data_IF_063185518381
#
_entry.id   IF_063185518381
#
_cell.length_a   1.000
_cell.length_b   1.000
_cell.length_c   1.000
_cell.angle_alpha   90.00
_cell.angle_beta   90.00
_cell.angle_gamma   90.00
#
_symmetry.space_group_name_H-M   'P 1'
#
loop_
_entity.id
_entity.type
_entity.pdbx_description
1 polymer ?
#
# COMPACT_ATOMS: atom_id res chain seq x y z
N UNK A 1 -16.35 65.72 14.14
CA UNK A 1 -16.34 64.79 15.18
C UNK A 1 -16.86 63.93 14.19
N UNK A 2 -15.56 63.12 14.02
CA UNK A 2 -15.53 62.01 12.64
C UNK A 2 -15.71 60.82 13.85
N UNK A 3 -16.83 59.64 13.76
CA UNK A 3 -16.29 58.19 14.66
C UNK A 3 -16.09 57.72 14.04
N UNK A 4 -14.97 56.74 14.67
CA UNK A 4 -14.11 56.05 14.04
C UNK A 4 -14.95 55.06 14.18
N UNK A 5 -14.86 54.18 13.33
CA UNK A 5 -15.76 52.43 13.86
C UNK A 5 -14.46 51.51 13.67
N UNK A 6 -14.51 50.75 15.06
CA UNK A 6 -13.39 49.84 15.07
C UNK A 6 -14.28 48.44 15.09
N UNK A 7 -13.99 47.74 14.09
CA UNK A 7 -14.53 46.79 13.33
C UNK A 7 -12.80 45.44 14.08
N UNK A 8 -13.85 44.66 14.84
CA UNK A 8 -13.13 43.54 15.60
C UNK A 8 -13.39 42.37 14.64
N UNK A 9 -12.05 42.37 13.97
CA UNK A 9 -12.29 40.98 13.05
C UNK A 9 -11.92 39.96 14.02
N UNK A 10 -12.74 38.80 14.18
CA UNK A 10 -12.76 37.57 15.09
C UNK A 10 -11.95 36.69 14.45
N UNK A 11 -10.78 36.31 14.75
CA UNK A 11 -9.67 35.02 13.88
C UNK A 11 -10.89 33.94 14.66
N UNK A 12 -11.82 33.02 13.82
CA UNK A 12 -12.23 31.45 14.20
C UNK A 12 -11.10 30.76 14.03
N UNK A 13 -10.24 30.36 15.17
CA UNK A 13 -9.18 29.37 14.81
C UNK A 13 -9.99 28.04 14.81
N UNK A 14 -10.49 27.33 14.02
CA UNK A 14 -11.07 26.20 13.17
C UNK A 14 -9.93 25.29 14.35
N UNK A 15 -9.92 24.89 14.98
CA UNK A 15 -9.03 23.91 16.14
C UNK A 15 -9.12 22.25 15.03
N UNK A 16 -8.95 22.20 14.54
CA UNK A 16 -8.98 20.75 13.92
C UNK A 16 -8.03 19.73 14.98
N UNK A 17 -9.40 19.30 15.32
CA UNK A 17 -9.52 18.15 16.31
C UNK A 17 -8.27 16.75 16.08
N UNK A 18 -7.11 16.72 16.04
CA UNK A 18 -6.48 15.50 15.50
C UNK A 18 -7.56 14.36 16.23
N UNK A 19 -8.05 13.67 15.44
CA UNK A 19 -8.47 12.37 15.24
C UNK A 19 -7.92 11.80 16.37
N UNK A 20 -8.74 10.99 17.88
CA UNK A 20 -8.01 10.25 18.55
C UNK A 20 -7.71 9.12 18.38
N UNK A 21 -6.63 8.06 18.35
CA UNK A 21 -6.21 7.06 17.74
C UNK A 21 -6.84 5.89 19.44
N UNK A 22 -7.55 5.56 19.10
CA UNK A 22 -8.32 4.46 20.02
C UNK A 22 -7.53 2.97 19.70
N UNK A 23 -6.43 3.23 20.41
CA UNK A 23 -6.14 1.69 20.16
C UNK A 23 -6.58 0.31 21.05
N UNK A 24 -7.77 0.70 22.11
CA UNK A 24 -8.55 0.10 22.85
C UNK A 24 -9.38 -0.72 22.22
N UNK A 25 -9.91 -0.11 21.39
CA UNK A 25 -10.84 -1.01 20.25
C UNK A 25 -10.10 -1.73 19.47
N UNK A 26 -9.16 -1.81 19.21
CA UNK A 26 -7.70 -2.83 18.28
C UNK A 26 -8.52 -3.96 18.87
N UNK A 27 -8.12 -5.13 17.72
CA UNK A 27 -8.63 -6.62 18.45
C UNK A 27 -6.92 -7.26 17.82
N UNK A 28 -6.15 -8.11 18.19
CA UNK A 28 -5.20 -8.72 17.67
C UNK A 28 -5.62 -10.36 18.56
N UNK A 29 -4.91 -11.18 17.68
CA UNK A 29 -4.32 -12.51 18.73
C UNK A 29 -3.59 -12.36 19.90
N UNK A 30 -4.07 -13.44 20.70
CA UNK A 30 -3.46 -13.77 22.12
C UNK A 30 -2.08 -13.15 21.56
N UNK A 31 -1.61 -12.91 22.65
CA UNK A 31 -0.09 -12.46 23.04
C UNK A 31 0.49 -11.62 21.98
N UNK A 32 0.06 -10.91 21.08
CA UNK A 32 -0.20 -9.52 20.20
C UNK A 32 -0.10 -8.30 21.20
N UNK A 33 0.88 -7.59 20.69
CA UNK A 33 0.15 -5.81 21.47
C UNK A 33 0.61 -4.88 20.27
N UNK A 34 0.14 -4.13 19.99
CA UNK A 34 -0.13 -2.76 19.23
C UNK A 34 0.25 -1.77 19.91
N UNK A 35 0.81 -0.73 19.00
CA UNK A 35 1.17 0.91 19.92
C UNK A 35 1.84 1.90 18.54
N UNK A 36 1.88 3.18 19.32
CA UNK A 36 1.99 3.91 18.17
C UNK A 36 3.71 3.95 17.88
N UNK A 37 4.16 3.69 16.98
CA UNK A 37 5.40 3.67 16.73
C UNK A 37 5.76 5.44 15.88
N UNK A 38 5.05 5.93 15.16
CA UNK A 38 5.01 7.32 14.60
C UNK A 38 4.08 8.20 14.61
N UNK A 39 3.61 9.10 14.38
CA UNK A 39 2.80 10.44 13.90
C UNK A 39 2.68 11.25 12.37
N UNK A 40 2.10 10.71 11.53
CA UNK A 40 2.60 11.53 10.16
C UNK A 40 1.33 11.62 9.63
N UNK A 41 1.11 12.50 8.84
CA UNK A 41 0.51 13.19 7.90
C UNK A 41 0.20 12.12 7.14
N UNK A 42 -1.18 11.73 6.75
CA UNK A 42 -1.47 10.97 5.91
C UNK A 42 -0.28 9.43 5.11
N UNK A 43 0.16 8.87 5.67
CA UNK A 43 1.37 7.63 5.84
C UNK A 43 0.79 6.70 4.57
N UNK A 44 1.75 6.19 3.77
CA UNK A 44 1.38 5.61 2.78
C UNK A 44 2.33 4.48 2.80
N UNK A 45 2.95 3.92 1.53
CA UNK A 45 3.94 2.99 1.45
C UNK A 45 4.83 3.13 2.37
N UNK A 46 5.10 2.03 3.04
CA UNK A 46 6.73 1.74 4.09
C UNK A 46 7.78 1.28 3.40
N UNK A 47 8.97 1.60 3.76
CA UNK A 47 10.46 1.11 3.14
C UNK A 47 11.14 0.92 4.41
N UNK A 48 12.18 0.04 4.55
CA UNK A 48 13.26 -0.35 5.37
C UNK A 48 14.25 0.15 4.78
N UNK A 49 15.24 1.29 5.49
CA UNK A 49 15.93 1.54 5.13
C UNK A 49 17.69 1.04 6.18
N UNK A 50 18.70 1.95 5.89
CA UNK A 50 19.70 1.30 6.87
C UNK A 50 19.60 1.82 8.45
N UNK A 51 20.27 0.94 9.30
CA UNK A 51 20.06 0.99 10.86
C UNK A 51 18.54 1.94 11.35
N UNK A 52 17.36 0.38 10.58
CA UNK A 52 16.57 0.44 10.71
C UNK A 52 15.63 2.10 10.56
N UNK A 53 16.18 2.77 9.86
CA UNK A 53 15.04 3.92 9.42
C UNK A 53 14.30 3.55 8.53
N UNK A 54 12.97 3.72 8.56
CA UNK A 54 11.48 3.58 8.20
C UNK A 54 11.56 5.08 6.49
N UNK A 55 11.45 4.84 5.93
CA UNK A 55 11.25 5.62 4.85
C UNK A 55 9.73 5.73 4.22
N UNK A 56 8.71 6.63 4.24
CA UNK A 56 7.54 6.66 4.69
C UNK A 56 6.48 7.71 3.29
N UNK A 57 5.89 6.95 2.28
CA UNK A 57 5.54 7.44 0.93
C UNK A 57 4.09 8.16 2.03
N UNK A 58 3.49 9.29 1.36
CA UNK A 58 2.55 10.50 1.79
C UNK A 58 1.77 10.68 0.69
N UNK A 59 0.37 10.73 0.92
CA UNK A 59 -0.79 11.95 -0.38
C UNK A 59 -0.40 12.93 -0.01
N UNK A 60 0.49 13.79 0.58
CA UNK A 60 0.64 15.26 0.81
C UNK A 60 2.04 16.09 0.25
N UNK A 61 1.98 14.93 -0.81
CA UNK A 61 3.67 15.76 -1.24
C UNK A 61 4.72 15.91 -0.75
N UNK A 62 4.62 15.15 0.17
CA UNK A 62 5.94 14.99 1.88
C UNK A 62 6.32 12.85 1.42
N UNK A 63 7.92 13.11 1.54
CA UNK A 63 8.18 11.57 1.90
C UNK A 63 8.37 12.28 3.32
N UNK A 64 8.66 10.81 4.03
CA UNK A 64 9.30 10.73 5.25
C UNK A 64 10.21 10.10 6.01
N UNK A 65 11.38 10.33 6.24
CA UNK A 65 11.94 9.38 7.21
C UNK A 65 11.84 9.34 9.50
N UNK A 66 11.73 7.99 9.31
CA UNK A 66 11.44 8.16 11.06
C UNK A 66 12.63 7.20 11.45
N UNK A 67 13.97 8.26 11.70
CA UNK A 67 14.85 7.56 12.43
C UNK A 67 14.90 6.80 14.00
N UNK A 68 15.54 5.78 14.56
CA UNK A 68 15.54 4.90 15.33
C UNK A 68 16.85 5.37 16.20
N UNK A 69 17.66 6.53 16.20
CA UNK A 69 18.71 6.68 16.54
C UNK A 69 19.00 5.37 18.15
N UNK A 70 18.05 5.44 19.44
CA UNK A 70 18.61 4.83 20.32
C UNK A 70 18.54 3.08 20.10
N UNK A 71 18.11 2.81 19.00
CA UNK A 71 17.88 1.03 18.96
C UNK A 71 16.99 0.63 19.18
N UNK A 72 15.84 0.91 20.26
CA UNK A 72 14.68 1.07 21.14
C UNK A 72 13.72 0.28 20.27
N UNK A 73 13.75 0.26 18.81
CA UNK A 73 12.43 -0.12 17.87
C UNK A 73 10.92 0.52 18.01
N UNK A 74 11.51 2.19 18.42
CA UNK A 74 10.26 3.12 18.76
C UNK A 74 10.89 4.15 17.22
N UNK A 75 9.75 4.50 16.84
CA UNK A 75 10.18 5.74 16.41
C UNK A 75 10.83 7.22 17.01
N UNK A 76 11.52 7.74 16.72
CA UNK A 76 12.47 8.46 17.75
C UNK A 76 11.98 10.07 16.96
N UNK A 77 12.87 10.36 15.78
CA UNK A 77 12.81 11.54 14.99
C UNK A 77 11.68 11.44 13.50
N UNK A 78 10.78 11.89 13.51
CA UNK A 78 10.21 12.12 11.78
C UNK A 78 10.54 13.28 11.57
N UNK A 79 11.18 13.36 10.48
CA UNK A 79 11.56 14.20 9.61
C UNK A 79 11.05 14.01 8.14
N UNK A 80 10.72 15.53 7.35
CA UNK A 80 10.30 15.85 5.84
C UNK A 80 11.72 15.34 5.00
N UNK A 81 11.97 14.54 4.17
CA UNK A 81 13.09 14.43 3.51
C UNK A 81 13.08 14.76 2.31
N UNK A 82 11.26 15.20 1.55
CA UNK A 82 11.40 15.97 0.39
C UNK A 82 10.24 16.16 0.52
N UNK A 83 9.80 17.48 -0.24
CA UNK A 83 8.80 18.07 -0.30
C UNK A 83 8.07 18.48 -1.75
N UNK A 84 6.95 19.16 -2.07
CA UNK A 84 6.27 19.94 -3.00
C UNK A 84 6.44 18.52 -4.06
N UNK A 85 6.54 16.99 -3.70
CA UNK A 85 5.99 16.06 -5.12
C UNK A 85 4.92 15.94 -5.33
N UNK A 86 4.45 15.77 -6.60
CA UNK A 86 2.87 14.63 -6.85
C UNK A 86 2.70 13.51 -6.33
N UNK A 87 2.22 13.72 -5.33
CA UNK A 87 1.35 12.52 -4.55
C UNK A 87 2.32 11.05 -4.25
N UNK A 88 3.38 11.61 -3.49
CA UNK A 88 4.21 10.47 -3.43
C UNK A 88 4.22 9.10 -2.48
N UNK A 89 3.43 8.23 -2.93
CA UNK A 89 2.67 7.20 -2.30
C UNK A 89 3.53 6.39 -2.07
N UNK A 90 4.79 5.62 -3.06
CA UNK A 90 5.35 4.81 -3.38
C UNK A 90 6.84 5.24 -2.69
N UNK A 91 7.36 4.06 -1.86
CA UNK A 91 8.88 4.39 -1.47
C UNK A 91 9.63 3.59 -1.64
N UNK A 92 11.06 2.41 -2.47
CA UNK A 92 11.79 1.99 -2.39
C UNK A 92 12.90 2.11 -2.04
N UNK A 93 13.80 1.51 -0.99
CA UNK A 93 14.96 1.83 -0.49
C UNK A 93 15.88 0.88 -1.32
N UNK A 94 17.09 1.02 -1.72
CA UNK A 94 17.71 0.08 -2.38
C UNK A 94 19.11 0.83 -2.32
N UNK A 95 20.32 0.14 -1.64
CA UNK A 95 21.41 0.65 -1.28
C UNK A 95 21.87 1.90 -1.41
N UNK A 96 21.18 2.56 -0.38
CA UNK A 96 21.37 4.34 0.04
C UNK A 96 20.45 5.08 -0.94
N UNK A 97 20.28 4.84 -2.44
CA UNK A 97 19.32 5.32 -2.43
C UNK A 97 17.61 5.18 -2.10
N UNK A 98 16.36 5.95 -2.37
CA UNK A 98 15.78 6.08 -1.91
C UNK A 98 14.68 6.27 -3.42
N UNK A 99 14.12 5.66 -3.72
CA UNK A 99 13.31 6.06 -5.24
C UNK A 99 11.87 5.76 -4.68
N UNK A 100 11.17 7.18 -4.99
CA UNK A 100 9.92 7.48 -5.10
C UNK A 100 9.06 7.57 -6.25
N UNK A 101 8.01 7.06 -5.96
CA UNK A 101 6.54 7.00 -6.82
C UNK A 101 5.93 8.15 -6.93
N UNK A 102 5.46 8.87 -7.61
CA UNK A 102 4.47 10.07 -7.84
C UNK A 102 3.92 9.36 -9.13
N UNK A 103 2.65 10.82 -9.31
CA UNK A 103 1.85 10.20 -10.19
C UNK A 103 2.31 10.96 -11.54
N UNK A 104 2.58 10.07 -12.12
CA UNK A 104 3.46 10.25 -13.72
C UNK A 104 4.92 10.51 -14.01
N UNK A 105 5.74 9.88 -12.56
CA UNK A 105 6.88 9.63 -12.57
C UNK A 105 7.65 8.63 -11.47
N UNK A 106 8.63 8.23 -11.59
CA UNK A 106 9.71 7.97 -10.18
C UNK A 106 11.01 9.05 -10.40
N UNK A 107 10.91 9.16 -9.38
CA UNK A 107 12.16 10.12 -8.70
C UNK A 107 12.89 9.62 -7.53
N UNK A 108 14.37 9.93 -7.57
CA UNK A 108 15.12 9.43 -6.53
C UNK A 108 15.64 10.28 -5.58
N UNK A 109 16.34 10.01 -3.96
CA UNK A 109 16.89 11.09 -3.91
C UNK A 109 18.61 9.91 -3.51
N UNK A 110 19.28 10.30 -3.89
CA UNK A 110 20.92 9.45 -4.00
C UNK A 110 21.14 9.79 -2.63
N UNK A 111 21.86 8.25 -1.98
CA UNK A 111 22.75 8.48 -0.72
C UNK A 111 22.01 9.22 0.35
N UNK A 112 20.83 8.81 0.74
CA UNK A 112 19.73 9.33 1.43
C UNK A 112 20.03 8.99 3.02
N UNK A 113 20.32 7.85 3.11
CA UNK A 113 20.93 7.95 4.56
C UNK A 113 21.94 9.35 5.15
N UNK A 114 22.64 9.46 4.66
CA UNK A 114 23.37 10.95 4.65
C UNK A 114 22.74 12.16 4.57
N UNK A 115 21.47 12.11 4.29
CA UNK A 115 20.77 13.62 4.10
C UNK A 115 19.35 13.39 4.96
N UNK A 116 19.70 12.81 5.97
CA UNK A 116 18.40 12.91 6.94
C UNK A 116 17.68 14.26 7.47
N UNK A 117 18.37 15.33 7.74
CA UNK A 117 18.47 16.33 8.36
C UNK A 117 17.60 17.27 7.68
N UNK A 118 17.34 17.48 6.01
CA UNK A 118 16.72 18.67 5.84
C UNK A 118 15.95 18.00 4.59
N UNK A 119 15.15 18.47 3.93
CA UNK A 119 14.61 18.21 2.52
C UNK A 119 15.54 18.27 1.64
N UNK A 120 15.50 17.30 0.99
CA UNK A 120 16.18 17.07 -0.46
C UNK A 120 15.68 17.12 -1.29
N UNK A 121 16.21 17.78 -3.02
CA UNK A 121 15.88 17.81 -3.79
C UNK A 121 16.02 16.18 -4.71
N UNK A 122 15.05 16.00 -5.27
CA UNK A 122 14.43 14.75 -5.86
C UNK A 122 15.23 14.66 -7.80
N UNK A 123 15.72 13.29 -7.81
CA UNK A 123 16.19 13.71 -9.10
C UNK A 123 15.29 12.43 -9.78
N UNK A 124 14.77 13.13 -10.99
CA UNK A 124 14.14 12.03 -12.34
C UNK A 124 14.91 11.10 -12.55
N UNK A 125 14.30 9.68 -12.26
CA UNK A 125 14.53 8.55 -12.72
C UNK A 125 14.05 8.07 -14.02
N UNK A 126 12.42 8.42 -14.25
CA UNK A 126 11.47 8.05 -15.37
C UNK A 126 10.39 9.12 -15.04
N UNK A 127 9.77 9.67 -16.00
CA UNK A 127 8.91 10.93 -15.83
C UNK A 127 7.71 10.09 -17.53
N UNK A 128 8.16 9.08 -18.04
CA UNK A 128 7.27 9.00 -19.02
C UNK A 128 6.07 8.13 -18.77
N UNK A 129 5.96 8.30 -16.96
CA UNK A 129 4.67 7.51 -16.73
C UNK A 129 3.43 8.42 -17.11
N UNK A 130 2.00 7.95 -16.77
CA UNK A 130 0.75 8.29 -17.27
C UNK A 130 0.68 8.77 -15.95
N UNK A 131 0.21 10.24 -16.40
CA UNK A 131 0.15 11.52 -15.39
C UNK A 131 -1.62 11.48 -14.98
N UNK A 132 -2.22 10.35 -14.47
CA UNK A 132 -3.63 10.24 -14.53
C UNK A 132 -3.56 9.89 -12.84
N UNK A 133 -4.78 10.87 -12.56
CA UNK A 133 -4.83 11.19 -10.65
C UNK A 133 -5.59 9.80 -10.86
N UNK A 134 -6.87 9.29 -11.41
CA UNK A 134 -7.41 8.06 -10.82
C UNK A 134 -6.15 6.75 -10.80
N UNK A 135 -6.64 6.23 -9.96
CA UNK A 135 -5.58 4.67 -9.97
C UNK A 135 -3.82 5.19 -10.10
N UNK A 136 -3.72 6.36 -10.13
CA UNK A 136 -2.63 6.69 -10.64
C UNK A 136 -1.24 6.85 -9.45
N UNK A 137 -1.58 6.14 -7.62
CA UNK A 137 -1.21 5.93 -7.09
C UNK A 137 0.38 4.76 -7.41
N UNK A 138 1.70 5.27 -7.14
CA UNK A 138 2.65 3.81 -7.25
C UNK A 138 2.94 3.88 -6.04
N UNK A 139 2.87 2.17 -6.19
CA UNK A 139 3.45 1.68 -4.75
C UNK A 139 5.19 1.04 -5.47
N UNK A 140 6.20 1.37 -5.11
CA UNK A 140 7.53 1.09 -5.89
C UNK A 140 8.01 -0.23 -4.67
N UNK A 141 8.65 -1.55 -5.58
CA UNK A 141 9.98 -2.40 -4.65
C UNK A 141 10.95 -2.51 -5.58
N UNK A 142 12.09 -2.99 -5.58
CA UNK A 142 13.19 -3.58 -6.54
C UNK A 142 13.12 -5.02 -5.76
N UNK A 143 12.69 -5.59 -6.97
CA UNK A 143 12.97 -7.06 -7.06
C UNK A 143 14.04 -7.80 -7.03
N UNK A 144 13.60 -9.01 -6.73
CA UNK A 144 14.87 -9.56 -6.53
C UNK A 144 15.82 -9.60 -7.72
N UNK A 145 15.92 -9.62 -9.19
CA UNK A 145 16.66 -9.33 -10.43
C UNK A 145 17.02 -7.59 -10.15
N UNK A 146 16.62 -6.95 -9.20
CA UNK A 146 17.39 -6.01 -9.64
C UNK A 146 17.09 -4.36 -10.12
N UNK A 147 15.73 -5.13 -10.72
CA UNK A 147 14.90 -3.70 -11.35
C UNK A 147 13.70 -2.98 -10.12
N UNK A 148 13.21 -1.95 -10.44
CA UNK A 148 12.02 -1.15 -9.64
C UNK A 148 10.90 -1.70 -9.97
N UNK A 149 10.10 -2.41 -9.53
CA UNK A 149 8.70 -2.93 -10.27
C UNK A 149 7.55 -1.61 -9.50
N UNK A 150 6.56 -1.63 -10.49
CA UNK A 150 5.26 -0.41 -10.45
C UNK A 150 4.38 -0.91 -11.22
N UNK A 151 2.96 -0.91 -10.17
CA UNK A 151 1.76 -0.34 -10.79
C UNK A 151 1.06 0.37 -11.53
N UNK A 152 0.75 0.11 -12.47
CA UNK A 152 -0.13 1.53 -13.37
C UNK A 152 -1.43 1.14 -13.58
N UNK A 153 -2.48 1.77 -12.92
CA UNK A 153 -3.73 1.10 -12.41
C UNK A 153 -4.67 1.84 -13.73
N UNK A 154 -5.70 1.14 -14.03
CA UNK A 154 -6.82 1.92 -15.35
C UNK A 154 -7.12 2.83 -15.24
N UNK A 155 -7.06 3.61 -16.04
CA UNK A 155 -7.35 5.35 -15.90
C UNK A 155 -9.32 5.56 -15.95
N UNK A 156 -10.19 4.34 -14.98
CA UNK A 156 -11.17 4.44 -15.16
C UNK A 156 -11.87 3.45 -14.04
N UNK A 157 -13.13 2.86 -13.75
CA UNK A 157 -13.51 2.55 -12.92
C UNK A 157 -13.69 0.88 -14.10
N UNK A 158 -14.36 0.55 -15.30
CA UNK A 158 -14.12 0.19 -16.50
C UNK A 158 -13.39 0.63 -17.68
N UNK A 159 -12.60 0.17 -18.00
CA UNK A 159 -12.32 0.11 -20.40
C UNK A 159 -11.46 -0.70 -20.58
N UNK A 160 -11.40 -0.83 -21.74
CA UNK A 160 -10.03 -0.99 -22.33
C UNK A 160 -9.27 0.17 -22.70
N UNK A 161 -8.09 0.00 -22.40
CA UNK A 161 -6.70 1.02 -22.29
C UNK A 161 -5.42 0.42 -22.87
N UNK A 162 -5.13 0.83 -24.06
CA UNK A 162 -4.10 0.38 -24.16
C UNK A 162 -3.10 1.01 -23.57
N UNK A 163 -1.71 0.55 -24.59
CA UNK A 163 -0.01 1.00 -23.65
C UNK A 163 -0.08 0.24 -22.19
N UNK A 164 0.18 1.23 -20.72
CA UNK A 164 1.17 0.98 -19.72
C UNK A 164 -0.42 0.81 -18.98
N UNK A 165 -1.49 1.24 -18.44
CA UNK A 165 -2.54 0.96 -18.46
C UNK A 165 -2.80 -0.47 -17.61
N UNK A 166 -3.26 -0.91 -16.85
CA UNK A 166 -3.99 -1.98 -16.20
C UNK A 166 -3.11 -3.01 -15.78
N UNK A 167 -1.34 -2.43 -15.53
CA UNK A 167 -0.29 -3.34 -15.91
C UNK A 167 0.65 -3.01 -14.31
N UNK A 168 0.92 -4.32 -14.33
CA UNK A 168 2.43 -4.08 -13.15
C UNK A 168 4.11 -3.99 -14.27
N UNK A 169 4.43 -2.79 -14.19
CA UNK A 169 5.61 -2.76 -15.03
C UNK A 169 6.78 -3.05 -14.50
N UNK A 170 7.81 -3.11 -14.41
CA UNK A 170 9.42 -3.22 -14.24
C UNK A 170 10.32 -2.03 -15.35
N UNK A 171 11.39 -1.57 -14.49
CA UNK A 171 12.98 -0.76 -14.71
C UNK A 171 13.79 -1.13 -14.72
N UNK A 172 15.25 -0.99 -14.99
CA UNK A 172 16.41 -0.63 -14.34
C UNK A 172 16.33 0.58 -13.67
N UNK A 173 16.86 0.52 -12.44
CA UNK A 173 17.38 1.53 -11.71
C UNK A 173 17.52 2.94 -12.15
N UNK A 174 17.87 2.91 -12.89
CA UNK A 174 18.46 4.34 -13.99
C UNK A 174 16.81 4.56 -14.71
N UNK A 175 16.11 3.64 -14.59
CA UNK A 175 14.71 4.46 -15.27
C UNK A 175 14.67 3.84 -16.55
N UNK A 176 16.00 3.24 -17.43
CA UNK A 176 15.59 2.62 -19.00
C UNK A 176 15.04 1.15 -18.77
N UNK A 177 14.94 1.05 -19.70
CA UNK A 177 14.46 -0.28 -20.19
C UNK A 177 12.65 -0.93 -19.65
N UNK A 178 11.67 0.07 -19.90
CA UNK A 178 11.11 0.19 -18.94
C UNK A 178 10.09 -1.09 -19.79
N UNK A 179 9.62 -2.00 -18.60
CA UNK A 179 8.97 -3.26 -19.73
C UNK A 179 7.42 -3.69 -18.90
N UNK A 180 6.46 -3.97 -19.91
CA UNK A 180 5.22 -4.92 -19.07
C UNK A 180 5.57 -6.34 -18.72
N UNK A 181 5.57 -6.50 -17.50
CA UNK A 181 5.49 -7.86 -16.16
C UNK A 181 4.40 -8.48 -16.80
N UNK A 182 2.71 -8.01 -16.21
CA UNK A 182 1.53 -8.53 -16.34
C UNK A 182 0.70 -7.46 -16.32
N UNK A 183 -0.01 -7.82 -16.75
CA UNK A 183 -1.86 -7.12 -17.51
C UNK A 183 -2.92 -7.47 -17.45
N UNK A 184 -3.81 -7.08 -17.41
CA UNK A 184 -5.20 -7.42 -16.65
C UNK A 184 -5.51 -6.87 -15.52
N UNK A 185 -5.23 -6.17 -14.94
CA UNK A 185 -5.01 -5.91 -13.36
C UNK A 185 -5.17 -4.41 -13.17
N UNK A 186 -6.69 -4.32 -12.70
CA UNK A 186 -7.49 -3.03 -12.53
C UNK A 186 -6.39 -1.89 -11.65
N UNK A 187 -6.36 -2.14 -10.19
CA UNK A 187 -5.76 -1.19 -9.47
C UNK A 187 -4.98 -1.79 -8.37
N UNK A 188 -3.64 -1.97 -8.76
CA UNK A 188 -3.17 -2.38 -7.39
C UNK A 188 -2.15 -1.45 -6.84
N UNK A 189 -2.20 -1.29 -5.57
CA UNK A 189 -1.59 -0.15 -4.83
C UNK A 189 -0.60 -1.47 -3.69
N UNK A 190 -0.32 -2.24 -3.65
CA UNK A 190 0.42 -3.36 -2.75
C UNK A 190 1.11 -4.67 -3.50
N UNK A 191 1.90 -5.06 -3.39
CA UNK A 191 2.58 -6.16 -3.93
C UNK A 191 4.21 -6.49 -3.07
N UNK A 192 4.05 -7.41 -3.40
CA UNK A 192 5.51 -7.85 -2.50
C UNK A 192 6.06 -9.02 -3.03
N UNK A 193 7.68 -9.44 -3.00
CA UNK A 193 8.30 -10.58 -3.46
C UNK A 193 7.65 -12.11 -2.79
N UNK A 194 7.43 -12.75 -2.63
CA UNK A 194 7.55 -14.18 -1.53
C UNK A 194 8.95 -14.43 -1.62
N UNK A 195 9.32 -15.00 -0.15
CA UNK A 195 11.02 -15.04 0.05
C UNK A 195 11.40 -16.29 -0.02
N UNK A 196 10.87 -17.30 -0.64
CA UNK A 196 11.34 -18.46 -1.06
C UNK A 196 11.53 -18.55 -2.80
N UNK A 197 10.24 -18.23 -3.33
CA UNK A 197 10.02 -18.50 -4.59
C UNK A 197 10.22 -17.25 -5.36
N UNK A 198 10.64 -16.04 -4.99
CA UNK A 198 10.75 -15.03 -5.56
C UNK A 198 9.69 -14.91 -6.45
N UNK A 199 8.91 -15.23 -6.61
CA UNK A 199 7.34 -14.96 -7.30
C UNK A 199 6.66 -13.62 -6.46
N UNK A 200 6.30 -12.65 -7.91
CA UNK A 200 5.64 -11.10 -6.87
C UNK A 200 4.29 -11.67 -6.60
N UNK A 201 3.77 -11.56 -5.67
CA UNK A 201 2.37 -11.25 -5.60
C UNK A 201 1.84 -10.14 -4.72
N UNK A 202 1.12 -10.12 -5.90
CA UNK A 202 0.26 -8.50 -5.39
C UNK A 202 -1.66 -8.47 -5.16
N UNK A 203 -2.09 -7.26 -4.28
CA UNK A 203 -3.66 -6.93 -4.41
C UNK A 203 -4.43 -6.53 -5.78
N UNK A 204 -5.46 -6.68 -6.29
CA UNK A 204 -6.16 -5.82 -6.50
C UNK A 204 -7.37 -5.77 -6.64
N UNK A 205 -7.55 -4.41 -6.40
CA UNK A 205 -9.11 -3.80 -6.39
C UNK A 205 -10.63 -3.83 -7.52
N UNK A 206 -11.07 -4.87 -7.04
CA UNK A 206 -12.58 -5.37 -8.02
C UNK A 206 -12.97 -3.52 -8.25
N UNK A 207 -13.92 -3.76 -9.42
CA UNK A 207 -14.51 -2.54 -10.48
C UNK A 207 -15.67 -2.23 -9.67
N UNK A 208 -16.10 -0.92 -9.28
CA UNK A 208 -17.30 -0.43 -8.71
C UNK A 208 -18.43 -0.55 -9.47
N UNK A 209 -19.76 -0.63 -8.95
CA UNK A 209 -21.05 -0.33 -9.47
C UNK A 209 -21.78 -1.84 -10.06
N UNK A 210 -21.42 -3.32 -9.27
CA UNK A 210 -21.93 -4.22 -9.63
C UNK A 210 -22.30 -4.69 -8.88
N UNK A 211 -22.89 -4.05 -7.64
CA UNK A 211 -23.72 -3.84 -6.43
C UNK A 211 -22.52 -4.75 -5.43
N UNK A 212 -23.17 -4.79 -4.02
CA UNK A 212 -22.36 -4.99 -2.57
C UNK A 212 -21.54 -6.12 -2.70
N UNK A 213 -21.86 -7.35 -3.17
CA UNK A 213 -21.33 -8.86 -2.77
C UNK A 213 -20.11 -9.15 -3.89
N UNK A 214 -20.56 -8.20 -5.67
CA UNK A 214 -19.60 -8.38 -6.34
C UNK A 214 -18.96 -7.28 -6.74
N UNK A 215 -17.74 -7.04 -7.92
CA UNK A 215 -16.60 -8.97 -7.77
C UNK A 215 -16.05 -8.46 -6.43
N UNK A 216 -15.62 -9.84 -5.99
CA UNK A 216 -14.60 -9.92 -5.18
C UNK A 216 -13.21 -8.80 -5.50
N UNK A 217 -12.76 -8.17 -4.33
CA UNK A 217 -11.15 -8.02 -4.88
C UNK A 217 -10.04 -9.67 -4.43
N UNK A 218 -8.63 -9.14 -4.63
CA UNK A 218 -8.24 -10.22 -5.10
C UNK A 218 -6.62 -10.06 -4.77
N UNK A 219 -6.52 -11.40 -4.21
CA UNK A 219 -5.00 -11.48 -4.14
C UNK A 219 -4.32 -12.66 -5.33
N UNK A 220 -3.47 -11.73 -6.15
CA UNK A 220 -2.43 -12.65 -7.09
C UNK A 220 -1.52 -12.59 -7.08
N UNK A 221 -0.71 -13.96 -8.13
CA UNK A 221 0.82 -13.98 -8.04
C UNK A 221 1.16 -14.02 -9.32
N UNK A 222 2.37 -12.89 -9.90
CA UNK A 222 2.92 -13.88 -11.40
C UNK A 222 3.86 -14.28 -11.51
N UNK A 223 3.47 -15.91 -11.83
CA UNK A 223 4.55 -16.91 -11.92
C UNK A 223 5.15 -16.85 -13.08
N UNK A 224 5.07 -16.62 -14.33
CA UNK A 224 5.64 -16.27 -15.25
C UNK A 224 5.63 -14.76 -16.09
N UNK A 225 6.37 -13.95 -16.40
CA UNK A 225 6.39 -12.90 -17.81
C UNK A 225 4.68 -12.77 -18.51
N UNK A 226 4.43 -11.57 -18.38
CA UNK A 226 3.35 -11.52 -19.67
C UNK A 226 1.89 -12.25 -19.46
N UNK A 227 1.41 -12.60 -18.10
CA UNK A 227 0.36 -13.28 -17.53
C UNK A 227 -1.09 -12.30 -17.90
N UNK A 228 -1.93 -12.59 -18.04
CA UNK A 228 -2.80 -11.12 -17.90
C UNK A 228 -4.04 -11.95 -17.08
N UNK A 229 -4.31 -11.08 -16.02
CA UNK A 229 -5.50 -11.53 -14.83
C UNK A 229 -6.74 -10.65 -15.48
N UNK A 230 -7.45 -10.31 -16.07
CA UNK A 230 -8.79 -10.97 -16.94
C UNK A 230 -9.77 -9.51 -17.03
N UNK A 231 -8.90 -8.11 -16.12
CA UNK A 231 -9.26 -7.00 -16.41
C UNK A 231 -9.30 -6.28 -17.92
N UNK A 232 -10.51 -5.89 -18.31
CA UNK A 232 -11.77 -5.78 -18.28
C UNK A 232 -12.26 -6.24 -18.42
N UNK A 233 -11.99 -7.88 -18.97
CA UNK A 233 -13.22 -8.37 -19.10
C UNK A 233 -13.89 -9.91 -18.15
N UNK A 234 -12.57 -10.58 -17.46
CA UNK A 234 -13.43 -10.96 -16.36
C UNK A 234 -13.07 -10.51 -15.19
N UNK A 235 -13.63 -10.77 -14.03
CA UNK A 235 -13.39 -10.31 -12.50
C UNK A 235 -13.28 -11.24 -11.93
N UNK A 236 -12.14 -11.51 -10.63
CA UNK A 236 -12.20 -12.56 -9.48
C UNK A 236 -12.00 -13.92 -10.44
N UNK A 237 -11.69 -13.84 -11.33
CA UNK A 237 -11.45 -15.18 -12.14
C UNK A 237 -12.41 -15.67 -12.54
N UNK A 238 -13.58 -15.61 -12.54
CA UNK A 238 -15.05 -16.06 -12.77
C UNK A 238 -15.90 -15.43 -13.28
N UNK A 239 -16.33 -14.46 -12.86
CA UNK A 239 -17.37 -13.57 -13.40
C UNK A 239 -17.07 -12.43 -14.50
N UNK A 240 -17.47 -12.50 -16.07
CA UNK A 240 -17.97 -11.61 -17.16
C UNK A 240 -18.36 -10.59 -16.86
N UNK A 241 -17.78 -9.43 -17.03
CA UNK A 241 -17.98 -8.10 -17.22
C UNK A 241 -19.11 -7.81 -17.90
N UNK A 242 -20.44 -7.41 -17.48
CA UNK A 242 -21.55 -7.12 -18.28
C UNK A 242 -21.03 -6.17 -19.91
N UNK A 243 -20.08 -5.60 -19.78
CA UNK A 243 -20.19 -5.14 -20.94
C UNK A 243 -18.82 -5.14 -22.07
N UNK A 244 -17.81 -5.59 -21.56
CA UNK A 244 -16.73 -5.95 -21.96
C UNK A 244 -15.97 -7.88 -21.74
N UNK A 245 -17.41 -8.46 -21.00
CA UNK A 245 -16.79 -10.17 -20.81
C UNK A 245 -17.31 -10.85 -21.71
N UNK A 246 -18.11 -10.06 -22.82
CA UNK A 246 -19.36 -10.69 -24.23
C UNK A 246 -18.15 -11.52 -25.10
N UNK A 247 -17.97 -12.95 -25.28
CA UNK A 247 -17.25 -13.67 -25.97
C UNK A 247 -15.91 -13.94 -25.25
N UNK A 248 -15.72 -13.46 -24.29
CA UNK A 248 -14.06 -14.04 -23.26
C UNK A 248 -14.68 -15.28 -22.45
N UNK A 249 -13.80 -15.85 -22.36
CA UNK A 249 -13.74 -17.15 -21.27
C UNK A 249 -12.65 -16.65 -20.30
N UNK A 250 -13.28 -17.29 -18.89
CA UNK A 250 -12.19 -17.67 -17.68
C UNK A 250 -11.05 -18.02 -17.90
N UNK A 251 -11.02 -19.03 -18.51
CA UNK A 251 -10.02 -19.48 -18.87
C UNK A 251 -8.55 -18.79 -19.84
N UNK A 252 -9.35 -18.17 -20.42
CA UNK A 252 -7.92 -17.17 -21.26
C UNK A 252 -7.06 -16.27 -20.38
N UNK A 253 -7.29 -16.34 -18.93
CA UNK A 253 -6.81 -15.51 -17.58
C UNK A 253 -6.83 -16.23 -16.66
N UNK A 254 -5.35 -15.63 -16.10
CA UNK A 254 -4.90 -16.10 -14.68
C UNK A 254 -6.38 -16.00 -13.66
N UNK A 255 -6.56 -16.79 -12.54
CA UNK A 255 -7.24 -16.73 -11.47
C UNK A 255 -6.21 -16.27 -10.51
N UNK A 256 -7.27 -15.60 -9.58
CA UNK A 256 -6.66 -14.83 -8.28
C UNK A 256 -6.16 -16.38 -7.49
N UNK A 257 -4.95 -15.95 -6.62
CA UNK A 257 -4.85 -16.85 -5.78
C UNK A 257 -5.89 -17.22 -4.52
N UNK A 258 -6.35 -15.72 -4.16
CA UNK A 258 -7.35 -15.77 -3.49
C UNK A 258 -8.35 -14.36 -3.14
N UNK A 259 -9.71 -14.71 -3.66
CA UNK A 259 -10.79 -14.05 -3.73
C UNK A 259 -11.23 -13.32 -2.43
N UNK A 260 -10.80 -12.01 -1.97
CA UNK A 260 -11.10 -11.08 -0.91
C UNK A 260 -12.38 -10.51 -1.06
N UNK A 261 -13.23 -10.19 0.18
CA UNK A 261 -14.61 -9.38 0.14
C UNK A 261 -14.32 -8.19 -1.25
N UNK A 262 -15.63 -8.11 -1.57
CA UNK A 262 -16.48 -7.09 -2.31
C UNK A 262 -15.97 -5.73 -1.54
N UNK A 263 -15.26 -4.93 -2.33
CA UNK A 263 -14.75 -3.29 -1.85
C UNK A 263 -14.47 -3.26 -1.09
N UNK A 264 -13.56 -3.97 -0.58
CA UNK A 264 -12.73 -4.49 0.98
C UNK A 264 -11.60 -3.29 0.61
N UNK A 265 -11.16 -2.39 -1.06
CA UNK A 265 -9.61 -1.99 -1.21
C UNK A 265 -8.60 -2.54 -0.52
N UNK A 266 -7.74 -3.82 -1.14
CA UNK A 266 -6.55 -4.14 -0.14
C UNK A 266 -6.14 -2.98 -1.03
N UNK A 267 -4.80 -3.23 -0.38
CA UNK A 267 -3.63 -2.12 -0.51
C UNK A 267 -2.57 -2.79 -0.58
N UNK A 268 -1.60 -2.44 0.59
CA UNK A 268 -0.54 -3.22 0.90
C UNK A 268 -0.47 -4.65 1.19
N UNK A 269 0.44 -5.12 0.82
CA UNK A 269 0.92 -6.91 0.85
C UNK A 269 2.26 -6.72 1.20
N UNK A 270 2.53 -7.96 2.07
CA UNK A 270 4.09 -8.23 2.80
C UNK A 270 3.77 -9.14 3.44
N UNK A 271 4.71 -10.38 2.84
CA UNK A 271 5.28 -11.48 3.52
C UNK A 271 6.29 -11.51 4.81
N UNK A 272 5.42 -11.76 5.38
CA UNK A 272 6.30 -12.16 6.86
C UNK A 272 7.59 -12.73 6.82
N UNK A 273 8.74 -11.86 7.07
CA UNK A 273 10.26 -11.94 7.26
C UNK A 273 11.10 -11.92 8.66
N UNK A 274 9.79 -11.79 9.64
CA UNK A 274 10.69 -11.76 10.96
C UNK A 274 10.48 -13.33 11.64
N UNK A 275 11.41 -13.38 12.91
CA UNK A 275 11.26 -14.57 13.88
C UNK A 275 10.90 -14.23 15.19
N UNK A 276 10.44 -13.09 15.24
CA UNK A 276 9.69 -12.54 16.64
C UNK A 276 8.12 -13.23 16.93
N UNK A 277 7.31 -13.56 16.07
CA UNK A 277 6.32 -14.13 15.92
C UNK A 277 6.25 -15.82 15.96
N UNK A 278 5.01 -16.21 16.81
CA UNK A 278 5.00 -18.02 16.80
C UNK A 278 5.02 -18.23 15.79
N UNK A 279 5.55 -19.59 15.90
CA UNK A 279 6.57 -20.58 14.16
C UNK A 279 5.68 -20.80 12.98
N UNK A 280 4.16 -20.78 13.82
CA UNK A 280 3.13 -20.75 12.78
C UNK A 280 2.86 -19.79 11.87
N UNK A 281 3.10 -18.29 12.21
CA UNK A 281 3.63 -17.60 11.51
C UNK A 281 4.98 -17.32 10.53
N UNK A 282 5.11 -18.28 10.19
CA UNK A 282 6.68 -18.12 9.55
C UNK A 282 6.34 -18.23 8.21
N UNK A 283 5.21 -18.77 7.16
CA UNK A 283 4.90 -18.68 6.11
C UNK A 283 3.57 -17.55 6.19
N UNK A 284 3.96 -17.04 6.44
CA UNK A 284 2.30 -16.02 6.43
C UNK A 284 2.86 -14.89 5.29
N UNK A 285 1.82 -14.30 5.02
CA UNK A 285 1.10 -13.16 4.40
C UNK A 285 0.05 -12.36 4.62
N UNK A 286 0.46 -10.80 4.61
CA UNK A 286 -0.29 -9.81 5.52
C UNK A 286 -0.89 -9.08 4.33
N UNK A 287 -1.93 -8.19 4.13
CA UNK A 287 -2.45 -7.37 3.29
C UNK A 287 -3.31 -6.28 4.66
N UNK A 288 -3.58 -5.24 4.21
CA UNK A 288 -4.19 -4.36 4.68
C UNK A 288 -5.21 -4.27 4.09
N UNK A 289 -6.48 -4.29 4.55
CA UNK A 289 -7.91 -3.94 3.71
C UNK A 289 -8.68 -2.33 3.86
N UNK A 290 -7.91 -1.50 3.05
CA UNK A 290 -8.36 -0.04 3.27
C UNK A 290 -9.83 0.31 3.71
N UNK A 291 -10.81 -0.11 3.46
CA UNK A 291 -11.83 -0.13 3.57
C UNK A 291 -12.96 0.47 2.88
N UNK A 292 -14.50 -0.12 2.58
CA UNK A 292 -15.43 -0.18 1.85
C UNK A 292 -16.38 1.66 1.22
N UNK A 293 -16.23 2.05 0.85
CA UNK A 293 -16.63 3.38 -0.29
C UNK A 293 -18.01 2.99 -0.62
N UNK A 294 -17.91 1.69 -1.66
CA UNK A 294 -19.35 1.93 -2.63
C UNK A 294 -19.73 0.23 -2.34
N UNK A 295 -20.70 0.20 -1.20
CA UNK A 295 -21.43 -0.92 0.00
C UNK A 295 -22.38 -0.26 0.65
N UNK A 296 -23.45 -0.93 0.69
CA UNK A 296 -24.38 -0.37 1.33
C UNK A 296 -24.32 -0.19 3.00
N UNK A 297 -23.47 -1.46 3.53
CA UNK A 297 -22.67 -1.89 5.03
C UNK A 297 -21.17 -1.93 4.16
N UNK A 298 -20.56 -1.16 5.46
CA UNK A 298 -18.96 -1.29 5.55
C UNK A 298 -18.56 -2.37 5.96
N UNK A 299 -17.54 -2.96 5.41
CA UNK A 299 -16.40 -3.76 5.21
C UNK A 299 -14.66 -3.41 4.91
N UNK A 300 -13.96 -4.31 5.59
CA UNK A 300 -12.38 -4.27 5.38
C UNK A 300 -12.56 -3.74 6.44
N UNK A 301 -11.19 -2.85 6.89
CA UNK A 301 -10.90 -1.67 7.61
C UNK A 301 -9.81 -2.81 8.22
N UNK A 302 -8.85 -2.88 7.93
CA UNK A 302 -8.68 -3.96 9.07
C UNK A 302 -7.63 -4.56 8.41
N UNK A 303 -6.30 -5.00 8.78
CA UNK A 303 -5.10 -5.80 8.48
C UNK A 303 -5.59 -7.57 8.62
N UNK A 304 -5.12 -8.02 7.78
CA UNK A 304 -5.59 -9.56 6.83
C UNK A 304 -4.30 -10.71 7.05
N UNK A 305 -4.70 -11.46 7.73
CA UNK A 305 -3.08 -12.69 7.26
C UNK A 305 -3.52 -14.11 6.82
N UNK A 306 -2.91 -14.72 5.85
CA UNK A 306 -2.85 -15.59 5.58
C UNK A 306 -1.79 -16.44 5.25
N UNK A 307 -2.09 -17.92 5.82
CA UNK A 307 -1.01 -18.76 5.68
C UNK A 307 -1.01 -19.60 4.31
N UNK A 308 0.65 -19.16 3.61
CA UNK A 308 0.32 -20.04 2.09
C UNK A 308 0.99 -21.11 2.50
N UNK A 309 0.63 -21.87 1.28
CA UNK A 309 0.77 -23.45 1.52
C UNK A 309 1.92 -23.33 1.21
N UNK A 310 2.33 -24.85 1.16
CA UNK A 310 3.82 -25.42 1.55
C UNK A 310 4.52 -25.44 0.00
N UNK A 311 3.70 -25.39 -0.95
CA UNK A 311 4.18 -25.32 -2.79
C UNK A 311 4.46 -23.87 -2.64
N UNK A 312 3.93 -23.41 -2.17
CA UNK A 312 4.13 -21.59 -2.23
C UNK A 312 3.12 -20.97 -3.36
N UNK A 313 2.21 -21.53 -3.07
CA UNK A 313 1.08 -21.41 -4.76
C UNK A 313 -0.01 -20.80 -4.63
N UNK A 314 -0.62 -21.02 -3.17
CA UNK A 314 -2.31 -20.89 -2.31
C UNK A 314 -1.86 -20.30 -1.30
N UNK A 315 -3.28 -20.06 -0.73
CA UNK A 315 -3.75 -19.31 0.73
C UNK A 315 -4.54 -20.85 1.20
N UNK A 316 -3.58 -21.62 2.51
CA UNK A 316 -4.86 -22.19 2.55
C UNK A 316 -6.18 -21.73 3.68
N UNK A 317 -5.48 -20.81 4.42
CA UNK A 317 -5.96 -20.33 5.46
C UNK A 317 -6.03 -18.85 5.97
N UNK A 318 -7.06 -17.95 5.93
CA UNK A 318 -6.86 -16.75 5.96
C UNK A 318 -8.07 -16.41 6.95
N UNK A 319 -7.32 -15.19 8.30
CA UNK A 319 -8.39 -14.46 9.17
C UNK A 319 -7.88 -12.86 9.42
N UNK A 320 -8.42 -12.26 10.19
CA UNK A 320 -7.92 -11.01 11.01
C UNK A 320 -7.11 -11.11 11.37
N UNK A 321 -5.90 -10.18 11.71
CA UNK A 321 -4.99 -10.39 12.12
C UNK A 321 -4.75 -8.99 13.52
N UNK A 322 -5.42 -8.01 12.86
CA UNK A 322 -5.92 -6.36 13.41
C UNK A 322 -6.88 -6.18 12.70
N UNK A 323 -7.98 -5.84 13.65
CA UNK A 323 -9.31 -5.33 13.39
C UNK A 323 -9.81 -4.25 14.53
N UNK A 324 -10.67 -3.36 14.22
CA UNK A 324 -11.16 -2.56 15.14
C UNK A 324 -10.99 -1.02 14.67
N UNK A 325 -10.68 -0.58 14.02
CA UNK A 325 -10.79 0.40 13.29
C UNK A 325 -12.55 0.93 12.52
N UNK A 326 -13.00 -0.08 12.43
CA UNK A 326 -14.67 -0.11 12.00
C UNK A 326 -15.47 -0.55 12.77
N UNK A 327 -16.27 0.36 13.54
CA UNK A 327 -17.60 -0.25 14.69
C UNK A 327 -18.87 0.51 14.32
N UNK A 328 -19.46 -1.08 13.95
CA UNK A 328 -20.86 -0.70 12.62
C UNK A 328 -20.66 0.24 11.67
N UNK A 329 -20.78 1.28 11.10
CA UNK A 329 -20.99 2.32 9.89
C UNK A 329 -19.98 3.24 10.33
N UNK A 330 -19.50 2.94 11.49
CA UNK A 330 -18.46 4.52 11.36
C UNK A 330 -16.98 3.90 11.90
N UNK A 331 -16.05 4.47 10.85
CA UNK A 331 -14.47 3.97 11.28
C UNK A 331 -13.93 4.97 11.61
N UNK A 332 -12.77 4.47 11.64
CA UNK A 332 -11.83 5.66 12.25
C UNK A 332 -10.37 5.48 12.02
N UNK A 333 -9.93 4.77 11.59
CA UNK A 333 -8.73 4.51 10.84
C UNK A 333 -8.96 3.59 9.68
N UNK A 334 -7.68 3.97 8.64
CA UNK A 334 -7.88 3.05 7.21
C UNK A 334 -6.18 2.54 7.18
N UNK A 335 -6.15 1.10 7.50
CA UNK A 335 -5.02 0.57 7.43
C UNK A 335 -4.24 0.26 5.74
N UNK A 336 -2.69 0.99 5.52
CA UNK A 336 -2.88 1.33 4.42
C UNK A 336 -1.43 0.18 4.05
N UNK A 337 -0.18 0.05 4.40
CA UNK A 337 0.86 -0.78 4.20
C UNK A 337 1.35 -1.38 5.74
N UNK A 338 2.05 -2.68 5.08
CA UNK A 338 2.50 -3.55 6.06
C UNK A 338 4.29 -3.56 6.06
N UNK A 339 4.96 -4.04 6.89
CA UNK A 339 6.35 -3.81 6.97
C UNK A 339 6.63 -4.77 7.95
N UNK A 340 7.86 -5.08 7.48
CA UNK A 340 8.35 -6.48 8.45
C UNK A 340 9.74 -5.88 8.84
N UNK A 341 9.67 -5.37 10.46
CA UNK A 341 10.90 -4.85 10.98
C UNK A 341 12.35 -5.88 11.32
N UNK A 342 13.47 -5.54 11.30
CA UNK A 342 14.56 -6.78 11.53
C UNK A 342 14.51 -7.15 13.10
N UNK A 343 13.73 -6.54 14.11
CA UNK A 343 13.25 -7.37 15.37
C UNK A 343 12.00 -8.10 15.26
N UNK A 344 11.23 -8.63 14.19
CA UNK A 344 10.58 -9.43 13.67
C UNK A 344 8.88 -8.54 14.36
N UNK A 345 8.93 -7.44 14.41
CA UNK A 345 7.68 -6.61 14.74
C UNK A 345 7.53 -6.51 13.23
N UNK A 346 6.04 -6.17 12.89
CA UNK A 346 5.40 -5.46 11.46
C UNK A 346 4.97 -3.79 12.56
N UNK A 347 4.91 -3.10 11.58
CA UNK A 347 4.62 -1.75 11.11
C UNK A 347 3.79 -1.78 10.31
N UNK A 348 1.81 -1.19 10.85
CA UNK A 348 1.31 -0.69 9.66
C UNK A 348 0.98 0.64 9.75
N UNK A 349 1.04 1.47 8.38
CA UNK A 349 0.66 2.65 8.48
C UNK A 349 -0.99 2.64 7.91
N UNK A 350 -1.42 3.86 8.27
CA UNK A 350 -2.91 4.58 8.21
C UNK A 350 -3.18 5.82 8.19
N UNK A 351 -3.73 5.99 6.60
CA UNK A 351 -3.68 7.36 6.57
C UNK A 351 -5.08 8.39 7.18
N UNK A 352 -5.73 7.69 7.90
CA UNK A 352 -6.61 8.47 8.46
C UNK A 352 -6.69 8.72 9.65
N UNK A 353 -5.78 7.73 9.92
CA UNK A 353 -5.58 8.17 11.72
C UNK A 353 -4.42 9.07 12.03
N UNK A 354 -3.22 9.19 10.85
CA UNK A 354 -2.26 10.02 10.90
C UNK A 354 -1.08 9.30 11.78
N UNK A 355 -1.15 7.66 11.36
CA UNK A 355 -0.12 7.64 12.34
C UNK A 355 0.57 5.99 11.85
N UNK A 356 1.30 5.38 11.98
CA UNK A 356 2.25 4.06 11.84
C UNK A 356 2.12 3.32 13.22
N UNK A 357 1.17 2.01 13.08
CA UNK A 357 1.49 1.39 14.64
C UNK A 357 2.09 0.37 14.30
N UNK A 358 2.94 -0.28 15.61
CA UNK A 358 3.80 -1.25 16.26
C UNK A 358 3.24 -2.50 16.11
N UNK A 359 3.31 -3.70 15.94
CA UNK A 359 2.92 -4.75 16.43
C UNK A 359 3.66 -5.86 16.74
N UNK A 360 3.76 -6.23 17.99
CA UNK A 360 5.17 -6.98 18.75
C UNK A 360 4.14 -7.95 19.31
N UNK A 361 5.31 -9.59 19.47
CA UNK A 361 4.71 -10.37 19.93
C UNK A 361 5.25 -10.56 21.47
N UNK A 362 4.70 -10.74 22.63
CA UNK A 362 5.27 -10.45 23.73
C UNK A 362 5.22 -11.78 24.63
N UNK A 363 4.33 -12.85 23.99
CA UNK A 363 4.43 -14.49 24.31
C UNK A 363 3.04 -14.54 25.13
#
# INVERSE_FOLDING_TARGET
>A
MKKMVLIIVSFLATNCVAQEVDLESLRLPDGFSISVYAEIENPRQLALGSDNTVYVGSLRGRVWAITNPDGNMQGNAVIAIAEGLNTPNGVAYHNGDLYIGEIGRVSKITNVDEKLNTPQSTETVNDSLPNRRHHGFKFLQVGPDGKIYLPVGAPCNVCEEEEVFAKILNMNLDGTDLQIVASGIRNTVGFDFHPISGELWFTDNGRDMMGDDIPACEINRISSAGQHFGFPYIHQGDLPDPNFGRGRSANEFVPPVLKLGAHVAPLGLAFYRGEQFPSNYGNTVFWAEHGSWNRSEKQGYRVMMGQVSSDNTSISFYSPFVDGWLEGQSHWGRPVDILSMPDGSVLISDDMANVIYRVSYDG
#
